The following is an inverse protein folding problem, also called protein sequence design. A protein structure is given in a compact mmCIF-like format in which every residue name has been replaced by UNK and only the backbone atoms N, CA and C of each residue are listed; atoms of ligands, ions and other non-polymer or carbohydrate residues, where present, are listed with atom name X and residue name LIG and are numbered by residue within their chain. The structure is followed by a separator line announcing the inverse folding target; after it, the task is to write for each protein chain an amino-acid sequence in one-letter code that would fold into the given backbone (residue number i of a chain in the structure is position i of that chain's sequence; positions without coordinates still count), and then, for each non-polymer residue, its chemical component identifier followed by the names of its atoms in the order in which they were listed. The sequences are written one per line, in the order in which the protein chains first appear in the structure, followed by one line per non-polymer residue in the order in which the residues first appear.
data_IF_381640863233
#
_entry.id   IF_381640863233
#
_cell.length_a   1.000
_cell.length_b   1.000
_cell.length_c   1.000
_cell.angle_alpha   90.00
_cell.angle_beta   90.00
_cell.angle_gamma   90.00
#
_symmetry.space_group_name_H-M   'P 1'
#
loop_
_entity.id
_entity.type
_entity.pdbx_description
1 polymer ?
#
# COMPACT_ATOMS: atom_id res chain seq x y z
N UNK A 1 -19.00 -2.09 25.63
CA UNK A 1 -18.89 -0.52 25.85
C UNK A 1 -18.64 -0.06 27.19
N UNK A 2 -19.77 -0.68 27.98
CA UNK A 2 -20.39 0.07 29.73
C UNK A 2 -19.17 -0.51 30.70
N UNK A 3 -17.93 -1.09 30.40
CA UNK A 3 -17.39 -1.35 31.19
C UNK A 3 -16.06 -0.70 31.54
N UNK A 4 -15.71 0.48 31.15
CA UNK A 4 -14.67 1.43 30.55
C UNK A 4 -14.76 2.84 31.07
N UNK A 5 -16.05 2.90 30.86
CA UNK A 5 -16.52 4.56 31.33
C UNK A 5 -16.45 5.44 29.89
N UNK A 6 -17.43 6.38 30.27
CA UNK A 6 -17.47 7.16 28.74
C UNK A 6 -16.21 8.01 28.43
N UNK A 7 -15.64 8.35 29.48
CA UNK A 7 -14.46 9.63 28.88
C UNK A 7 -13.20 8.78 28.64
N UNK A 8 -13.00 7.17 28.99
CA UNK A 8 -12.25 6.41 28.48
C UNK A 8 -12.66 6.12 27.04
N UNK A 9 -13.95 6.01 26.43
CA UNK A 9 -14.50 6.02 25.17
C UNK A 9 -13.79 7.03 24.37
N UNK A 10 -13.79 8.51 24.81
CA UNK A 10 -13.40 9.41 23.84
C UNK A 10 -12.13 9.61 24.28
N UNK A 11 -11.34 9.29 24.70
CA UNK A 11 -9.96 9.76 24.77
C UNK A 11 -9.49 8.42 23.81
N UNK A 12 -10.27 7.19 23.60
CA UNK A 12 -9.52 6.16 22.76
C UNK A 12 -10.04 6.38 21.26
N UNK A 13 -11.42 7.08 21.38
CA UNK A 13 -11.54 7.81 20.21
C UNK A 13 -10.47 8.69 19.01
N UNK A 14 -10.72 9.76 19.96
CA UNK A 14 -9.33 10.98 19.47
C UNK A 14 -7.96 10.45 19.14
N UNK A 15 -7.73 9.40 20.45
CA UNK A 15 -6.50 8.90 19.96
C UNK A 15 -6.23 7.52 18.94
N UNK A 16 -7.80 7.05 18.50
CA UNK A 16 -7.76 6.18 17.63
C UNK A 16 -7.65 7.27 16.29
N UNK A 17 -8.15 8.22 16.04
CA UNK A 17 -8.62 9.72 15.24
C UNK A 17 -6.73 9.88 14.50
N UNK A 18 -6.49 10.81 15.99
CA UNK A 18 -5.11 10.87 16.08
C UNK A 18 -3.79 10.00 15.32
N UNK A 19 -3.75 8.70 15.38
CA UNK A 19 -2.73 7.77 15.32
C UNK A 19 -3.46 7.31 13.62
N UNK A 20 -4.64 7.22 13.26
CA UNK A 20 -4.88 7.01 12.16
C UNK A 20 -4.96 7.76 10.99
N UNK A 21 -4.95 9.81 10.95
CA UNK A 21 -4.47 10.70 10.34
C UNK A 21 -3.01 11.03 10.20
N UNK A 22 -2.32 10.90 11.26
CA UNK A 22 -0.82 10.99 10.83
C UNK A 22 -0.32 9.67 10.19
N UNK A 23 -1.00 8.55 10.41
CA UNK A 23 -0.47 7.64 9.48
C UNK A 23 -0.95 7.54 8.02
N UNK A 24 -2.38 7.90 7.76
CA UNK A 24 -2.46 8.71 6.41
C UNK A 24 -1.71 9.86 5.75
N UNK A 25 -1.94 10.50 6.43
CA UNK A 25 -1.17 11.63 5.93
C UNK A 25 0.56 11.28 5.62
N UNK A 26 1.19 10.73 6.69
CA UNK A 26 2.52 10.05 6.05
C UNK A 26 2.83 9.13 4.94
N UNK A 27 1.39 8.28 4.68
CA UNK A 27 1.55 7.76 3.51
C UNK A 27 1.46 8.37 2.14
N UNK A 28 0.29 9.42 2.24
CA UNK A 28 0.31 10.41 0.87
C UNK A 28 1.11 10.96 0.85
N UNK A 29 2.20 11.63 1.41
CA UNK A 29 3.47 12.22 1.36
C UNK A 29 4.66 11.52 0.83
N UNK A 30 4.41 10.40 1.35
CA UNK A 30 5.51 9.51 0.48
C UNK A 30 5.29 8.97 -0.46
N UNK A 31 3.66 8.33 -0.83
CA UNK A 31 3.71 7.86 -2.18
C UNK A 31 3.52 9.10 -3.29
N UNK A 32 3.14 10.01 -2.70
CA UNK A 32 3.24 11.10 -3.77
C UNK A 32 4.52 11.36 -4.53
N UNK A 33 5.05 11.57 -3.24
CA UNK A 33 6.95 12.08 -3.35
C UNK A 33 7.56 10.54 -4.72
N UNK A 34 7.48 9.51 -4.13
CA UNK A 34 8.21 8.44 -4.75
C UNK A 34 7.24 8.34 -6.28
N UNK A 35 5.78 8.69 -6.39
CA UNK A 35 5.54 8.85 -7.66
C UNK A 35 5.90 9.92 -8.28
N UNK A 36 6.35 11.01 -7.84
CA UNK A 36 6.38 12.60 -8.79
C UNK A 36 7.97 12.07 -9.06
N UNK A 37 8.67 11.35 -8.37
CA UNK A 37 10.17 11.21 -8.44
C UNK A 37 10.54 9.95 -9.78
N UNK A 38 9.45 9.06 -9.59
CA UNK A 38 9.30 7.97 -10.77
C UNK A 38 9.64 8.21 -11.79
N UNK A 39 8.52 9.38 -11.95
CA UNK A 39 7.62 10.64 -13.16
C UNK A 39 8.69 11.05 -13.89
N UNK A 40 9.32 11.81 -13.29
CA UNK A 40 9.99 12.87 -13.29
C UNK A 40 11.47 11.95 -13.64
N UNK A 41 11.74 11.42 -13.18
CA UNK A 41 13.31 11.10 -13.60
C UNK A 41 13.30 9.89 -15.20
N UNK A 42 11.91 9.19 -15.41
CA UNK A 42 12.08 8.26 -16.24
C UNK A 42 11.55 8.94 -17.21
N UNK A 43 9.86 9.38 -17.18
CA UNK A 43 9.76 10.01 -18.63
C UNK A 43 9.79 11.90 -18.93
N UNK A 44 9.91 12.75 -17.55
CA UNK A 44 9.77 13.91 -17.82
C UNK A 44 11.01 14.70 -17.36
N UNK A 45 12.00 13.94 -17.54
CA UNK A 45 13.38 14.54 -17.04
C UNK A 45 14.03 15.76 -17.64
N UNK A 46 13.73 16.10 -19.20
CA UNK A 46 13.88 17.40 -19.52
C UNK A 46 12.84 18.07 -20.17
N UNK A 47 11.63 18.26 -19.39
CA UNK A 47 10.74 18.89 -19.52
C UNK A 47 10.45 19.66 -18.54
N UNK A 48 10.31 21.17 -19.30
CA UNK A 48 10.37 22.47 -18.57
C UNK A 48 8.88 22.68 -18.05
N UNK A 49 8.09 22.20 -18.22
CA UNK A 49 6.53 22.32 -17.82
C UNK A 49 5.87 21.74 -16.62
N UNK A 50 6.36 20.88 -16.40
CA UNK A 50 6.50 20.01 -15.40
C UNK A 50 6.80 20.29 -14.34
N UNK A 51 7.42 21.12 -13.38
CA UNK A 51 8.11 20.93 -12.36
C UNK A 51 7.31 20.17 -11.06
N UNK A 52 8.38 19.85 -10.37
CA UNK A 52 8.25 18.39 -9.80
C UNK A 52 7.01 19.05 -8.41
N UNK A 53 7.25 19.80 -8.18
CA UNK A 53 5.67 20.74 -7.39
C UNK A 53 4.15 20.59 -7.82
N UNK A 54 4.02 20.50 -9.34
CA UNK A 54 3.12 20.72 -10.07
C UNK A 54 2.34 19.05 -10.30
N UNK A 55 3.54 18.32 -10.18
CA UNK A 55 3.52 16.53 -10.08
C UNK A 55 2.84 16.09 -8.93
N UNK A 56 3.44 16.49 -7.75
CA UNK A 56 2.84 16.09 -6.49
C UNK A 56 1.91 16.60 -5.95
N UNK A 57 1.24 17.60 -6.06
CA UNK A 57 0.26 18.42 -5.90
C UNK A 57 -1.06 17.17 -6.71
N UNK A 58 -0.60 17.28 -8.15
CA UNK A 58 -1.82 16.03 -8.88
C UNK A 58 -1.97 14.39 -8.45
N UNK A 59 -0.60 14.00 -8.05
CA UNK A 59 -0.43 12.97 -7.52
C UNK A 59 -1.22 12.99 -6.02
N UNK A 60 -0.85 13.53 -5.29
CA UNK A 60 -1.64 13.97 -3.68
C UNK A 60 -3.01 13.88 -3.93
N UNK A 61 -3.47 15.05 -5.02
CA UNK A 61 -4.82 15.19 -4.52
C UNK A 61 -5.73 14.17 -5.69
N UNK A 62 -5.01 13.43 -6.74
CA UNK A 62 -5.24 12.31 -7.05
C UNK A 62 -5.67 11.48 -6.19
N UNK A 63 -4.95 10.82 -5.26
CA UNK A 63 -4.88 9.90 -4.51
C UNK A 63 -5.87 10.21 -3.17
N UNK A 64 -6.16 11.40 -2.80
CA UNK A 64 -7.32 11.97 -1.97
C UNK A 64 -8.37 11.87 -2.43
N UNK A 65 -8.53 12.51 -3.39
CA UNK A 65 -9.90 11.97 -4.47
C UNK A 65 -10.29 10.61 -4.44
N UNK A 66 -9.33 10.02 -5.35
CA UNK A 66 -9.79 8.76 -5.39
C UNK A 66 -10.35 7.93 -4.10
N UNK A 67 -9.41 8.12 -2.89
CA UNK A 67 -9.79 7.44 -1.55
C UNK A 67 -11.45 8.02 -1.20
N UNK A 68 -11.91 9.31 -1.64
CA UNK A 68 -12.80 10.11 -1.06
C UNK A 68 -14.48 9.44 -2.30
N UNK A 69 -14.03 9.46 -3.24
CA UNK A 69 -14.46 9.07 -4.19
C UNK A 69 -15.44 7.45 -4.17
N UNK A 70 -14.34 6.70 -3.56
CA UNK A 70 -14.83 5.01 -3.27
C UNK A 70 -15.39 5.08 -1.98
N UNK A 71 -15.44 6.37 -0.96
CA UNK A 71 -16.57 6.29 0.07
C UNK A 71 -17.99 7.31 -0.17
N UNK A 72 -17.68 7.82 -1.25
CA UNK A 72 -19.03 8.45 -1.91
C UNK A 72 -19.84 7.29 -2.72
N UNK A 73 -19.23 6.49 -3.70
CA UNK A 73 -19.79 5.50 -4.18
C UNK A 73 -20.67 4.40 -3.28
N UNK A 74 -19.67 4.35 -2.01
CA UNK A 74 -20.68 3.41 -0.95
C UNK A 74 -21.68 3.80 -0.77
N UNK A 75 -21.73 5.17 -0.02
CA UNK A 75 -22.72 5.61 0.57
C UNK A 75 -24.13 6.39 -0.65
N UNK A 76 -23.91 6.32 -1.79
CA UNK A 76 -24.57 6.10 -3.16
C UNK A 76 -25.16 4.58 -3.37
N UNK A 77 -25.61 3.96 -2.84
CA UNK A 77 -26.24 2.22 -2.99
C UNK A 77 -25.62 1.71 -4.01
N UNK A 78 -24.66 1.78 -4.70
CA UNK A 78 -23.82 1.01 -5.42
C UNK A 78 -22.88 -0.28 -4.88
N UNK A 79 -23.19 -0.44 -3.57
CA UNK A 79 -22.17 -0.85 -2.39
C UNK A 79 -21.80 -2.30 -3.05
N UNK A 80 -20.54 -2.32 -2.93
CA UNK A 80 -19.54 -3.74 -2.82
C UNK A 80 -19.43 -3.00 -1.41
N UNK A 81 -19.53 -4.32 -0.32
CA UNK A 81 -19.69 -4.13 1.47
C UNK A 81 -18.10 -3.80 1.81
N UNK A 82 -18.83 -3.33 2.87
CA UNK A 82 -17.34 -2.46 3.29
C UNK A 82 -16.39 -3.31 3.80
N UNK A 83 -16.57 -4.65 4.23
CA UNK A 83 -15.85 -5.95 4.58
C UNK A 83 -15.48 -6.36 3.11
N UNK A 84 -15.84 -6.40 2.10
CA UNK A 84 -15.07 -7.22 0.92
C UNK A 84 -14.13 -6.02 0.55
N UNK A 85 -14.29 -4.79 0.56
CA UNK A 85 -13.19 -4.08 0.48
C UNK A 85 -11.79 -3.74 1.59
N UNK A 86 -11.95 -4.45 2.52
CA UNK A 86 -11.01 -4.60 3.33
C UNK A 86 -10.41 -5.84 3.40
N UNK A 87 -11.13 -6.74 2.57
CA UNK A 87 -10.14 -8.01 2.04
C UNK A 87 -9.72 -7.57 1.08
N UNK A 88 -9.77 -7.04 0.02
CA UNK A 88 -9.57 -6.57 -1.17
C UNK A 88 -7.89 -5.93 -0.77
N UNK A 89 -8.43 -5.29 0.02
CA UNK A 89 -7.13 -4.19 0.28
C UNK A 89 -6.01 -4.72 1.28
N UNK A 90 -6.28 -5.63 2.27
CA UNK A 90 -5.21 -7.14 2.69
C UNK A 90 -4.75 -7.64 1.61
N UNK A 91 -5.49 -8.22 0.65
CA UNK A 91 -5.07 -9.16 -0.08
C UNK A 91 -3.93 -8.05 -1.06
N UNK A 92 -3.93 -7.69 -1.15
CA UNK A 92 -3.51 -6.83 -2.42
C UNK A 92 -1.93 -6.38 -1.25
N UNK A 93 -2.30 -5.64 -0.01
CA UNK A 93 -0.88 -5.39 1.14
C UNK A 93 -0.10 -6.66 0.86
N UNK A 94 -0.25 -8.09 0.98
CA UNK A 94 0.17 -9.02 0.81
C UNK A 94 1.08 -9.52 -0.46
N UNK A 95 0.15 -9.12 -1.45
CA UNK A 95 0.70 -8.83 -3.48
C UNK A 95 1.81 -8.37 -3.01
N UNK A 96 1.43 -6.66 -2.51
CA UNK A 96 2.85 -5.80 -2.81
C UNK A 96 4.09 -6.73 -2.28
N UNK A 97 3.81 -6.91 -1.15
CA UNK A 97 4.66 -7.80 0.20
C UNK A 97 5.40 -8.63 -0.41
N UNK A 98 5.09 -9.49 -1.50
CA UNK A 98 5.75 -10.54 -2.30
C UNK A 98 6.51 -9.87 -3.40
N UNK A 99 6.15 -9.18 -4.02
CA UNK A 99 7.13 -8.27 -5.24
C UNK A 99 8.02 -7.82 -4.59
N UNK A 100 7.55 -6.83 -3.18
CA UNK A 100 8.59 -6.15 -2.62
C UNK A 100 9.89 -6.90 -2.05
N UNK A 101 9.71 -8.09 -1.67
CA UNK A 101 10.51 -9.13 -1.04
C UNK A 101 11.04 -10.06 -2.13
N UNK A 102 10.82 -10.04 -3.36
CA UNK A 102 11.35 -10.95 -4.41
C UNK A 102 11.93 -9.97 -4.84
N UNK A 103 11.71 -8.79 -5.28
CA UNK A 103 12.85 -7.59 -5.88
C UNK A 103 14.03 -7.55 -4.70
N UNK A 104 13.97 -7.22 -4.01
CA UNK A 104 15.01 -7.16 -2.37
C UNK A 104 15.94 -8.72 -2.96
N UNK A 105 15.33 -9.53 -3.18
CA UNK A 105 15.80 -10.71 -2.99
C UNK A 105 17.02 -10.71 -4.28
N UNK A 106 16.12 -10.70 -5.25
CA UNK A 106 16.47 -10.29 -6.56
C UNK A 106 17.97 -9.59 -6.31
N UNK A 107 18.12 -7.79 -6.33
CA UNK A 107 18.98 -6.99 -5.97
C UNK A 107 20.03 -7.31 -5.24
N UNK A 108 19.40 -7.99 -3.85
CA UNK A 108 20.56 -8.48 -2.79
C UNK A 108 21.77 -9.44 -3.66
N UNK A 109 21.35 -10.15 -4.39
CA UNK A 109 21.90 -11.46 -5.31
C UNK A 109 22.53 -11.11 -6.25
N UNK A 110 22.17 -10.46 -7.04
CA UNK A 110 22.86 -10.12 -8.60
C UNK A 110 23.24 -8.34 -8.61
N UNK A 111 22.80 -7.49 -8.03
CA UNK A 111 23.23 -6.38 -8.35
C UNK A 111 24.05 -5.77 -7.14
N UNK A 112 24.61 -6.28 -5.77
CA UNK A 112 25.04 -5.17 -4.82
C UNK A 112 26.17 -5.95 -4.81
N UNK A 113 27.02 -5.01 -4.83
CA UNK A 113 28.73 -5.29 -4.05
C UNK A 113 28.88 -6.32 -2.94
N UNK A 114 30.16 -7.08 -3.27
CA UNK A 114 29.66 -8.32 -1.87
C UNK A 114 30.28 -7.70 -0.38
N UNK A 115 30.93 -6.13 -0.37
CA UNK A 115 30.93 -5.61 0.74
C UNK A 115 29.68 -5.15 1.69
N UNK A 116 28.31 -4.72 0.61
CA UNK A 116 27.17 -4.04 1.28
C UNK A 116 26.16 -5.01 1.11
N UNK A 117 26.61 -6.56 1.11
CA UNK A 117 25.27 -7.68 1.06
C UNK A 117 25.01 -8.15 2.33
N UNK A 118 23.17 -8.39 2.43
CA UNK A 118 23.09 -8.60 3.57
C UNK A 118 23.54 -10.07 4.07
N UNK A 119 23.69 -10.22 5.40
CA UNK A 119 24.07 -11.06 5.51
C UNK A 119 23.62 -12.85 5.69
N UNK A 120 23.79 -13.95 5.39
CA UNK A 120 23.35 -15.04 4.71
C UNK A 120 21.85 -15.29 5.32
N UNK A 121 21.78 -15.41 7.16
CA UNK A 121 21.06 -15.45 7.77
C UNK A 121 19.36 -14.22 7.30
N UNK A 122 19.98 -12.90 7.34
CA UNK A 122 18.53 -12.18 6.73
C UNK A 122 17.70 -12.56 5.45
N UNK A 123 19.09 -13.02 4.57
CA UNK A 123 19.07 -13.43 2.90
C UNK A 123 18.19 -14.73 3.55
N UNK A 124 17.63 -15.36 3.73
CA UNK A 124 17.22 -16.31 4.88
C UNK A 124 15.94 -16.32 5.20
N UNK A 125 15.48 -15.66 5.86
CA UNK A 125 14.50 -14.59 6.49
C UNK A 125 13.72 -14.27 5.07
N UNK A 126 14.21 -13.42 4.70
CA UNK A 126 13.90 -12.32 3.31
C UNK A 126 13.08 -13.38 2.09
N UNK A 127 13.96 -14.67 2.10
CA UNK A 127 13.49 -16.20 1.17
C UNK A 127 12.16 -16.69 1.57
N UNK A 128 12.06 -16.92 3.26
CA UNK A 128 10.76 -17.57 3.32
C UNK A 128 9.52 -16.38 3.20
N UNK A 129 10.03 -15.04 4.18
CA UNK A 129 8.80 -13.93 3.66
C UNK A 129 8.42 -14.05 2.44
N UNK A 130 9.02 -14.10 1.02
CA UNK A 130 8.97 -14.06 -0.24
C UNK A 130 8.10 -15.11 -0.25
N UNK A 131 8.23 -16.88 0.19
CA UNK A 131 7.80 -17.82 0.00
C UNK A 131 6.20 -18.07 0.51
N UNK A 132 6.06 -17.08 2.16
CA UNK A 132 4.80 -17.06 2.94
C UNK A 132 3.82 -16.26 2.13
N UNK A 133 4.57 -15.13 1.54
CA UNK A 133 3.66 -13.95 0.98
C UNK A 133 3.14 -14.38 -0.65
N UNK A 134 4.12 -15.60 -1.06
CA UNK A 134 3.90 -15.77 -2.22
C UNK A 134 2.59 -16.67 -2.53
N UNK A 135 2.85 -17.74 -1.40
CA UNK A 135 1.64 -18.70 -1.07
C UNK A 135 0.32 -18.14 -1.20
N UNK A 136 0.49 -16.89 -0.04
CA UNK A 136 -0.62 -16.26 -0.12
C UNK A 136 -1.70 -15.98 -0.96
N UNK A 137 -0.44 -14.74 -1.41
CA UNK A 137 -1.25 -14.43 -2.86
C UNK A 137 -1.49 -15.06 -4.35
N UNK A 138 -0.69 -15.90 -4.60
CA UNK A 138 -1.16 -17.42 -5.40
C UNK A 138 -2.48 -17.89 -5.35
N UNK A 139 -2.72 -18.18 -3.98
CA UNK A 139 -4.10 -18.30 -3.25
C UNK A 139 -5.34 -17.78 -3.31
N UNK A 140 -4.79 -16.50 -3.26
CA UNK A 140 -6.13 -15.67 -3.34
C UNK A 140 -6.00 -14.96 -4.66
N UNK A 141 -5.23 -14.77 -5.72
CA UNK A 141 -4.97 -15.25 -7.03
C UNK A 141 -6.10 -16.55 -7.45
N UNK A 142 -6.04 -17.58 -7.26
CA UNK A 142 -7.36 -18.46 -7.18
C UNK A 142 -8.50 -18.38 -7.20
N UNK A 143 -8.81 -17.78 -6.16
CA UNK A 143 -9.62 -17.56 -5.38
C UNK A 143 -10.80 -16.55 -5.88
N UNK A 144 -10.11 -15.62 -6.93
CA UNK A 144 -10.31 -14.60 -7.51
C UNK A 144 -11.16 -15.33 -9.07
N UNK A 145 -9.84 -15.63 -9.40
CA UNK A 145 -10.24 -16.49 -10.44
C UNK A 145 -11.23 -17.48 -10.72
N UNK A 146 -11.50 -18.16 -9.67
CA UNK A 146 -12.58 -19.13 -9.63
C UNK A 146 -14.13 -18.28 -9.54
N UNK A 147 -14.18 -16.74 -8.68
CA UNK A 147 -15.04 -16.53 -8.57
C UNK A 147 -15.45 -15.40 -10.03
N UNK A 148 -14.57 -15.42 -10.89
CA UNK A 148 -14.92 -14.51 -12.07
C UNK A 148 -15.00 -15.83 -13.33
N UNK A 149 -14.52 -16.60 -12.94
CA UNK A 149 -15.05 -17.85 -14.15
C UNK A 149 -16.38 -18.84 -13.84
N UNK A 150 -16.69 -18.35 -12.30
CA UNK A 150 -18.22 -18.62 -11.98
C UNK A 150 -19.29 -17.84 -12.42
N UNK A 151 -19.04 -16.69 -12.61
CA UNK A 151 -20.37 -15.45 -13.36
C UNK A 151 -20.33 -15.95 -14.87
#
# INVERSE_FOLDING_TARGET
ADRIGVWAKYLFLIMGIAILFTTEFGVLDAASRISTDLVKVTWLRDNPRWSEGRLYFWFLWGEILLGSSILVVEKLGYGIDAKTYFIWTSALNGAVMFLYTGILLYRNRLALPAPIRIPLWRSAILAFTFLFFGFFTAWAGYDILQRLLAR
#
